data_IF_781615822885
#
_entry.id   IF_781615822885
#
_cell.length_a   1.000
_cell.length_b   1.000
_cell.length_c   1.000
_cell.angle_alpha   90.00
_cell.angle_beta   90.00
_cell.angle_gamma   90.00
#
_symmetry.space_group_name_H-M   'P 1'
#
loop_
_entity.id
_entity.type
_entity.pdbx_description
1 polymer ?
#
# COMPACT_ATOMS: atom_id res chain seq x y z
N UNK A 1 -32.57 4.27 3.16
CA UNK A 1 -31.52 4.50 2.42
C UNK A 1 -30.42 3.34 2.03
N UNK A 2 -29.81 2.43 3.68
CA UNK A 2 -29.57 0.72 2.59
C UNK A 2 -29.47 0.09 1.70
N UNK A 3 -31.15 0.41 1.43
CA UNK A 3 -31.67 -0.67 0.58
C UNK A 3 -32.00 0.00 -0.89
N UNK A 4 -31.61 1.32 -0.86
CA UNK A 4 -31.39 1.57 -2.04
C UNK A 4 -29.88 1.63 -2.54
N UNK A 5 -29.03 1.40 -1.66
CA UNK A 5 -27.93 1.35 -1.78
C UNK A 5 -27.17 -0.44 -2.39
N UNK A 6 -28.03 -1.10 -1.26
CA UNK A 6 -28.16 -2.34 -2.02
C UNK A 6 -28.54 -2.90 -3.33
N UNK A 7 -29.81 -1.91 -3.58
CA UNK A 7 -30.61 -1.95 -4.95
C UNK A 7 -29.56 -1.73 -6.07
N UNK A 8 -28.55 -0.22 -5.98
CA UNK A 8 -27.58 0.25 -6.92
C UNK A 8 -26.70 -0.80 -7.44
N UNK A 9 -26.06 -1.47 -6.22
CA UNK A 9 -25.13 -2.51 -5.82
C UNK A 9 -25.20 -3.81 -6.57
N UNK A 10 -26.95 -4.35 -6.18
CA UNK A 10 -27.36 -5.58 -7.01
C UNK A 10 -27.97 -5.04 -8.58
N UNK A 11 -27.94 -4.29 -8.94
CA UNK A 11 -28.29 -4.06 -10.40
C UNK A 11 -29.93 -4.21 -10.87
N UNK A 12 -30.53 -3.83 -9.89
CA UNK A 12 -32.20 -4.65 -9.77
C UNK A 12 -32.55 -2.40 -10.19
N UNK A 13 -31.68 -1.42 -9.92
CA UNK A 13 -31.89 0.06 -10.38
C UNK A 13 -31.30 0.20 -11.35
N UNK A 14 -31.73 0.33 -12.32
CA UNK A 14 -31.19 0.58 -13.99
C UNK A 14 -31.37 2.20 -13.95
N UNK A 15 -32.33 2.34 -13.94
CA UNK A 15 -32.48 4.23 -14.09
C UNK A 15 -31.17 5.21 -13.14
N UNK A 16 -31.93 4.73 -11.68
CA UNK A 16 -30.88 5.28 -10.82
C UNK A 16 -29.09 5.30 -10.95
N UNK A 17 -28.63 3.71 -11.39
CA UNK A 17 -27.18 3.80 -11.70
C UNK A 17 -27.20 4.42 -13.38
N UNK A 18 -27.86 4.79 -13.99
CA UNK A 18 -27.32 5.60 -15.06
C UNK A 18 -27.41 7.38 -14.79
N UNK A 19 -28.59 7.63 -13.55
CA UNK A 19 -28.40 9.09 -13.32
C UNK A 19 -27.32 9.37 -12.64
N UNK A 20 -26.47 8.24 -11.61
CA UNK A 20 -25.10 8.37 -11.18
C UNK A 20 -24.07 7.89 -11.71
N UNK A 21 -24.03 7.62 -12.97
CA UNK A 21 -22.97 7.22 -13.86
C UNK A 21 -22.42 8.60 -14.51
N UNK A 22 -23.31 9.38 -14.54
CA UNK A 22 -22.81 10.72 -15.30
C UNK A 22 -21.77 11.84 -14.38
N UNK A 23 -22.57 12.07 -13.53
CA UNK A 23 -21.12 12.61 -12.16
C UNK A 23 -20.31 12.23 -12.42
N UNK A 24 -20.58 10.84 -11.79
CA UNK A 24 -19.23 9.66 -11.28
C UNK A 24 -18.07 9.68 -12.89
N UNK A 25 -18.58 9.54 -14.18
CA UNK A 25 -17.53 9.19 -15.19
C UNK A 25 -16.90 11.04 -15.30
N UNK A 26 -17.79 11.89 -14.67
CA UNK A 26 -17.31 13.38 -15.06
C UNK A 26 -15.98 13.73 -14.07
N UNK A 27 -16.43 12.71 -12.61
CA UNK A 27 -15.19 12.83 -11.59
C UNK A 27 -14.23 12.39 -11.45
N UNK A 28 -14.73 10.79 -12.87
CA UNK A 28 -13.78 9.92 -12.49
C UNK A 28 -12.77 10.80 -14.02
N UNK A 29 -13.15 10.95 -14.80
CA UNK A 29 -12.03 12.25 -15.51
C UNK A 29 -11.45 13.14 -14.84
N UNK A 30 -11.94 14.03 -14.45
CA UNK A 30 -11.46 14.96 -13.37
C UNK A 30 -10.08 13.84 -12.75
N UNK A 31 -10.05 12.81 -11.90
CA UNK A 31 -9.26 12.26 -11.72
C UNK A 31 -8.26 11.51 -12.40
N UNK A 32 -8.27 11.28 -13.68
CA UNK A 32 -7.46 10.89 -14.59
C UNK A 32 -6.90 12.13 -14.99
N UNK A 33 -7.63 13.03 -15.23
CA UNK A 33 -6.45 14.45 -15.75
C UNK A 33 -5.31 14.63 -14.81
N UNK A 34 -5.88 14.88 -13.42
CA UNK A 34 -4.67 14.58 -11.96
C UNK A 34 -3.90 13.62 -12.24
N UNK A 35 -4.19 12.60 -12.63
CA UNK A 35 -2.97 11.45 -12.38
C UNK A 35 -2.07 11.74 -13.94
N UNK A 36 -2.64 11.92 -14.93
CA UNK A 36 -1.51 12.39 -16.22
C UNK A 36 -1.25 13.28 -15.96
N UNK A 37 -1.21 14.62 -15.03
CA UNK A 37 -0.29 15.61 -14.52
C UNK A 37 0.89 15.30 -13.89
N UNK A 38 -0.21 14.28 -12.81
CA UNK A 38 1.24 13.97 -11.72
C UNK A 38 2.42 13.50 -12.25
N UNK A 39 1.55 12.27 -13.24
CA UNK A 39 2.83 11.59 -13.95
C UNK A 39 3.82 12.58 -14.75
N UNK A 40 3.07 13.21 -15.80
CA UNK A 40 4.10 14.35 -16.69
C UNK A 40 5.38 15.25 -15.74
N UNK A 41 4.12 15.35 -14.38
CA UNK A 41 5.44 16.10 -13.48
C UNK A 41 6.65 15.48 -13.31
N UNK A 42 6.12 13.92 -12.61
CA UNK A 42 7.20 13.00 -12.33
C UNK A 42 8.49 13.11 -13.69
N UNK A 43 7.42 12.48 -14.53
CA UNK A 43 8.83 12.00 -16.25
C UNK A 43 9.69 13.82 -16.60
N UNK A 44 8.60 14.43 -15.99
CA UNK A 44 9.87 15.49 -16.69
C UNK A 44 10.58 16.36 -15.89
N UNK A 45 11.01 15.45 -14.21
CA UNK A 45 11.79 15.78 -13.51
C UNK A 45 11.11 16.66 -12.62
N UNK A 46 9.99 17.69 -12.72
CA UNK A 46 9.57 18.66 -11.79
C UNK A 46 9.35 18.49 -10.20
N UNK A 47 8.98 17.12 -10.22
CA UNK A 47 8.50 16.53 -8.90
C UNK A 47 10.19 15.51 -8.35
N UNK A 48 10.79 16.04 -7.14
CA UNK A 48 11.98 15.29 -6.79
C UNK A 48 11.01 13.88 -6.76
N UNK A 49 12.40 12.79 -7.34
CA UNK A 49 12.99 11.84 -7.15
C UNK A 49 13.84 11.70 -5.60
N UNK A 50 13.59 10.56 -4.69
CA UNK A 50 14.48 10.32 -3.75
C UNK A 50 15.39 8.96 -4.45
N UNK A 51 16.63 8.78 -3.63
CA UNK A 51 16.82 7.59 -4.02
C UNK A 51 17.71 6.90 -2.55
N UNK A 52 16.95 5.66 -2.63
CA UNK A 52 17.19 4.85 -1.47
C UNK A 52 18.77 4.39 -1.30
N UNK A 53 19.14 4.20 -0.12
CA UNK A 53 20.26 3.43 0.45
C UNK A 53 20.60 2.01 -0.70
N UNK A 54 19.89 1.26 -0.64
CA UNK A 54 19.78 -0.16 -0.58
C UNK A 54 18.99 -0.41 -2.00
N UNK A 55 18.77 -1.38 -2.68
CA UNK A 55 18.14 -2.28 -3.92
C UNK A 55 16.75 -2.14 -3.19
N UNK A 56 15.79 -1.80 -3.96
CA UNK A 56 14.19 -1.26 -4.05
C UNK A 56 13.67 -1.87 -4.97
N UNK A 57 12.91 -2.50 -4.22
CA UNK A 57 11.44 -3.48 -5.07
C UNK A 57 10.07 -3.27 -4.93
N UNK A 58 9.46 -2.08 -5.72
CA UNK A 58 8.04 -1.90 -5.48
C UNK A 58 7.37 -2.95 -5.99
N UNK A 59 6.02 -3.15 -4.98
CA UNK A 59 5.13 -4.50 -5.22
C UNK A 59 4.01 -3.28 -5.36
N UNK A 60 3.48 -3.13 -6.39
CA UNK A 60 1.92 -2.34 -6.30
C UNK A 60 0.71 -2.93 -7.39
N UNK A 61 -0.42 -2.37 -7.10
CA UNK A 61 -1.68 -2.73 -8.05
C UNK A 61 -1.95 -1.49 -9.06
N UNK A 62 -2.94 -1.68 -10.05
CA UNK A 62 -3.14 -0.77 -10.44
C UNK A 62 -4.80 -0.61 -10.48
N UNK A 63 -5.41 -1.66 -9.86
CA UNK A 63 -6.52 -1.93 -8.93
C UNK A 63 -7.06 -1.33 -7.54
N UNK A 64 -7.92 -0.83 -7.31
CA UNK A 64 -8.85 -1.32 -6.03
C UNK A 64 -9.00 -2.41 -5.78
N UNK A 65 -8.38 -3.74 -4.41
CA UNK A 65 -9.03 -4.41 -4.30
C UNK A 65 -8.31 -5.50 -3.62
N UNK A 66 -8.72 -6.68 -3.66
CA UNK A 66 -7.78 -7.62 -2.60
C UNK A 66 -6.64 -8.45 -4.45
N UNK A 67 -5.95 -8.01 -4.38
CA UNK A 67 -4.96 -8.03 -5.56
C UNK A 67 -3.84 -8.88 -5.46
N UNK A 68 -3.83 -9.83 -4.41
CA UNK A 68 -2.75 -10.50 -4.41
C UNK A 68 -1.18 -10.06 -4.37
N UNK A 69 -1.33 -8.88 -3.96
CA UNK A 69 -0.24 -7.92 -3.55
C UNK A 69 0.91 -8.85 -2.11
N UNK A 70 -0.20 -9.04 -1.55
CA UNK A 70 0.10 -9.51 -0.14
C UNK A 70 0.95 -10.97 -0.11
N UNK A 71 0.01 -11.91 -0.87
CA UNK A 71 0.88 -13.00 -1.11
C UNK A 71 2.02 -13.20 -1.94
N UNK A 72 1.98 -12.17 -2.79
CA UNK A 72 3.55 -11.88 -3.89
C UNK A 72 4.39 -11.55 -3.13
N UNK A 73 4.51 -10.28 -2.42
CA UNK A 73 5.05 -9.80 -1.20
C UNK A 73 5.57 -10.85 -0.26
N UNK A 74 4.87 -11.81 0.35
CA UNK A 74 5.36 -12.90 1.46
C UNK A 74 6.34 -13.77 0.38
N UNK A 75 5.74 -14.58 -0.42
CA UNK A 75 6.25 -15.30 -1.67
C UNK A 75 8.05 -14.29 -1.70
N UNK A 76 8.26 -13.52 -2.31
CA UNK A 76 8.68 -12.42 -2.98
C UNK A 76 10.16 -12.73 -1.58
N UNK A 77 9.36 -12.11 -0.27
CA UNK A 77 11.07 -11.51 0.82
C UNK A 77 11.35 -13.08 1.13
N UNK A 78 10.40 -14.08 1.48
CA UNK A 78 11.26 -15.64 1.88
C UNK A 78 11.92 -16.22 0.75
N UNK A 79 11.52 -15.80 -0.56
CA UNK A 79 12.65 -16.48 -1.88
C UNK A 79 13.91 -15.78 -1.84
N UNK A 80 13.93 -14.47 -1.51
CA UNK A 80 15.44 -13.62 -1.17
C UNK A 80 15.96 -13.91 0.24
N UNK A 81 15.40 -14.20 1.35
CA UNK A 81 15.62 -14.79 2.95
C UNK A 81 16.67 -16.48 2.43
N UNK A 82 15.74 -17.41 1.59
CA UNK A 82 16.48 -18.72 1.34
C UNK A 82 17.48 -18.20 0.43
N UNK A 83 17.54 -17.29 -0.46
CA UNK A 83 19.07 -17.24 -0.62
C UNK A 83 20.00 -16.22 -0.03
N UNK A 84 19.91 -16.32 1.33
CA UNK A 84 20.94 -15.58 1.89
C UNK A 84 20.72 -13.71 2.17
N UNK A 85 19.88 -13.53 1.49
CA UNK A 85 19.94 -12.23 1.83
C UNK A 85 19.23 -11.49 2.97
N UNK A 86 19.05 -10.41 3.43
CA UNK A 86 18.27 -10.07 4.43
C UNK A 86 17.01 -8.97 3.87
N UNK A 87 16.02 -9.53 3.24
CA UNK A 87 15.27 -8.76 3.11
C UNK A 87 14.36 -7.52 3.83
N UNK A 88 14.10 -6.77 3.87
CA UNK A 88 13.34 -5.95 4.71
C UNK A 88 11.71 -5.46 3.76
N UNK A 89 10.51 -5.74 4.84
CA UNK A 89 8.97 -5.34 3.85
C UNK A 89 8.59 -3.88 4.61
N UNK A 90 8.70 -2.57 3.75
CA UNK A 90 8.07 -1.58 3.90
C UNK A 90 6.83 -1.75 3.77
N UNK A 91 6.05 -0.87 4.63
CA UNK A 91 4.28 -0.68 4.30
C UNK A 91 3.77 0.63 5.03
N UNK A 92 2.57 1.06 4.47
CA UNK A 92 2.11 2.22 5.12
C UNK A 92 1.85 2.24 6.31
N UNK A 93 1.31 0.55 6.67
CA UNK A 93 0.21 0.17 8.04
C UNK A 93 -0.86 1.44 7.47
N UNK A 94 -2.08 0.79 6.78
CA UNK A 94 -3.32 1.22 6.84
C UNK A 94 -3.79 0.90 8.02
N UNK A 95 -5.14 1.79 8.92
CA UNK A 95 -5.76 1.59 9.74
C UNK A 95 -4.80 1.58 10.80
N UNK A 96 -3.64 1.80 11.31
CA UNK A 96 -3.29 1.52 12.24
C UNK A 96 -3.22 3.12 13.55
N UNK A 97 -2.93 2.69 14.88
CA UNK A 97 -2.85 3.18 15.67
C UNK A 97 -1.88 4.04 15.94
N UNK A 98 -1.04 3.69 15.86
CA UNK A 98 0.61 3.88 16.23
C UNK A 98 1.27 5.38 14.96
N UNK A 99 1.23 5.73 15.43
CA UNK A 99 1.98 7.19 14.66
C UNK A 99 3.48 6.86 14.31
N UNK A 100 3.82 7.69 13.71
CA UNK A 100 5.30 7.77 13.57
C UNK A 100 5.81 6.32 12.06
N UNK A 101 7.19 6.15 12.10
CA UNK A 101 7.62 5.38 11.28
C UNK A 101 8.95 4.83 12.17
N UNK A 102 8.61 3.09 12.34
CA UNK A 102 8.63 2.33 13.22
C UNK A 102 9.23 0.72 12.70
N UNK A 103 9.73 0.16 13.17
CA UNK A 103 9.71 -1.50 12.95
C UNK A 103 8.62 -2.16 13.83
N UNK A 104 8.03 -3.56 13.45
CA UNK A 104 6.95 -3.94 13.69
C UNK A 104 7.51 -4.80 15.11
N UNK A 105 7.14 -4.74 15.83
CA UNK A 105 7.37 -5.53 17.28
C UNK A 105 6.28 -6.57 17.63
N UNK A 106 6.26 -7.67 17.08
CA UNK A 106 5.79 -9.14 17.49
C UNK A 106 5.44 -9.20 19.17
N UNK A 107 5.98 -8.57 20.09
CA UNK A 107 5.84 -8.86 21.46
C UNK A 107 4.95 -7.73 21.57
N UNK A 108 5.36 -6.37 21.24
CA UNK A 108 4.55 -5.29 21.72
C UNK A 108 3.58 -4.57 20.87
N UNK A 109 3.51 -4.75 19.69
CA UNK A 109 2.62 -4.26 18.76
C UNK A 109 1.14 -5.58 18.57
N UNK A 110 0.18 -4.83 17.83
CA UNK A 110 -0.62 -5.58 17.71
C UNK A 110 -1.46 -5.26 15.99
N UNK A 111 -2.20 -5.97 15.60
CA UNK A 111 -2.72 -5.63 14.23
C UNK A 111 -3.65 -4.31 14.12
N UNK A 112 -4.34 -3.84 15.31
CA UNK A 112 -4.66 -2.77 15.95
C UNK A 112 -3.32 -1.18 15.82
N UNK A 113 -1.78 -1.81 16.33
CA UNK A 113 -0.77 -0.54 16.23
C UNK A 113 -0.46 -0.60 14.89
N UNK A 114 0.39 -1.99 14.58
CA UNK A 114 0.98 -1.57 13.07
C UNK A 114 0.26 -1.84 12.30
N UNK A 115 -0.98 -2.02 11.98
CA UNK A 115 -1.99 -2.50 10.81
C UNK A 115 -2.55 -3.86 10.63
N UNK A 116 -3.26 -4.10 10.29
CA UNK A 116 -3.28 -5.70 9.65
C UNK A 116 -2.54 -6.33 9.24
N UNK A 117 -2.35 -5.74 8.01
CA UNK A 117 -1.47 -6.21 7.11
C UNK A 117 0.45 -6.16 7.08
N UNK A 118 0.76 -5.14 8.17
CA UNK A 118 1.94 -5.20 8.55
C UNK A 118 2.22 -6.01 9.94
N UNK A 119 1.36 -6.09 11.06
CA UNK A 119 1.50 -7.36 12.21
C UNK A 119 1.33 -8.83 10.94
N UNK A 120 0.15 -9.00 10.33
CA UNK A 120 0.30 -10.31 9.29
C UNK A 120 1.43 -10.93 8.80
N UNK A 121 2.02 -9.65 7.69
CA UNK A 121 3.20 -10.30 6.86
C UNK A 121 4.10 -10.26 8.41
N UNK A 122 4.92 -9.63 8.86
CA UNK A 122 5.79 -9.38 10.39
C UNK A 122 5.53 -11.11 11.20
N UNK A 123 4.12 -11.41 10.99
CA UNK A 123 4.09 -12.92 11.66
C UNK A 123 4.40 -13.80 10.92
N UNK A 124 3.87 -13.83 9.65
CA UNK A 124 4.34 -15.33 8.88
C UNK A 124 5.48 -15.70 8.12
N UNK A 125 5.84 -14.44 7.72
CA UNK A 125 7.39 -14.21 7.24
C UNK A 125 8.54 -14.38 8.17
N UNK A 126 8.16 -13.71 9.39
CA UNK A 126 9.88 -13.80 10.05
C UNK A 126 10.83 -12.70 9.45
N UNK A 127 10.40 -11.92 8.91
CA UNK A 127 11.17 -11.14 8.03
C UNK A 127 10.90 -9.77 8.80
N UNK A 128 12.15 -8.89 9.03
CA UNK A 128 11.65 -7.34 9.38
C UNK A 128 10.51 -6.72 8.30
N UNK A 129 9.36 -6.00 8.89
CA UNK A 129 8.49 -5.43 8.53
C UNK A 129 8.84 -3.85 8.95
N UNK A 130 8.74 -2.63 8.17
CA UNK A 130 8.63 -1.12 8.47
C UNK A 130 7.85 -0.51 8.06
N UNK A 131 6.90 -0.09 9.37
CA UNK A 131 5.72 0.36 8.53
C UNK A 131 6.03 2.56 9.04
N UNK A 132 6.00 2.92 7.60
CA UNK A 132 6.28 4.17 7.63
C UNK A 132 4.97 5.09 6.88
N UNK A 133 4.51 6.42 7.00
CA UNK A 133 4.14 7.36 5.47
C UNK A 133 4.86 7.48 4.85
N UNK A 134 6.17 7.69 4.59
CA UNK A 134 7.29 8.13 4.28
C UNK A 134 7.75 7.06 3.90
N UNK A 135 8.01 6.93 2.48
CA UNK A 135 8.66 5.32 2.24
C UNK A 135 10.26 5.14 2.39
N UNK A 136 11.06 6.22 2.13
CA UNK A 136 12.29 6.44 2.75
C UNK A 136 12.80 6.57 3.94
N UNK A 137 11.79 7.04 4.41
CA UNK A 137 12.48 7.61 5.98
C UNK A 137 12.00 5.83 6.82
N UNK A 138 10.98 5.26 6.37
CA UNK A 138 10.87 4.09 6.37
C UNK A 138 12.18 3.15 6.60
N UNK A 139 12.77 3.16 4.78
CA UNK A 139 13.68 2.38 4.46
C UNK A 139 15.18 2.28 5.42
N UNK A 140 15.57 4.02 5.25
CA UNK A 140 16.26 4.35 6.54
C UNK A 140 16.21 3.93 7.62
N UNK A 141 14.72 3.85 8.57
CA UNK A 141 14.60 3.26 9.93
C UNK A 141 14.93 1.42 9.66
N UNK A 142 14.59 0.88 8.70
CA UNK A 142 14.60 -0.54 8.52
C UNK A 142 16.27 -1.03 8.51
N UNK A 143 17.17 0.07 7.75
CA UNK A 143 18.74 -0.15 7.60
C UNK A 143 19.33 -0.21 9.04
N UNK A 144 18.91 1.19 9.76
CA UNK A 144 19.31 1.32 10.93
C UNK A 144 19.60 0.38 12.12
N UNK A 145 17.91 -0.12 12.30
CA UNK A 145 16.77 -0.91 12.75
C UNK A 145 17.10 -2.11 12.79
N UNK A 146 17.23 -2.60 11.60
CA UNK A 146 17.38 -4.23 11.32
C UNK A 146 18.05 -4.38 9.99
N UNK A 147 18.91 -3.92 9.61
CA UNK A 147 20.05 -4.18 8.66
C UNK A 147 19.68 -5.01 7.33
N UNK A 148 18.68 -4.25 6.88
CA UNK A 148 17.75 -4.65 6.18
C UNK A 148 18.49 -4.72 4.78
#
# INVERSE_FOLDING_TARGET
MRDVIVGIWSGEAKTARCLLYVPLAFLSYLYQVALMAREYMYKTGIMKTQDAPIPVISVGNITLGGTGKTPVVERLSRTFKDKGFNPGIITRGYLRSKSGTFPVDLKNDSAATAGDEAYMLAKRTRIPVIVGKDRLTAIECGVDCCNI
#
